data_IF_342062747050
#
_entry.id   IF_342062747050
#
_cell.length_a   1.000
_cell.length_b   1.000
_cell.length_c   1.000
_cell.angle_alpha   90.00
_cell.angle_beta   90.00
_cell.angle_gamma   90.00
#
_symmetry.space_group_name_H-M   'P 1'
#
loop_
_entity.id
_entity.type
_entity.pdbx_description
1 polymer ?
#
# COMPACT_ATOMS: atom_id res chain seq x y z
N UNK A 1 9.47 -11.49 -7.51
CA UNK A 1 8.19 -10.49 -6.86
C UNK A 1 8.75 -9.39 -6.31
N UNK A 2 7.99 -8.56 -6.00
CA UNK A 2 8.50 -7.51 -5.33
C UNK A 2 9.62 -7.01 -4.55
N UNK A 3 9.72 -8.07 -3.27
CA UNK A 3 10.20 -8.37 -1.92
C UNK A 3 11.47 -8.91 -2.83
N UNK A 4 11.37 -10.02 -3.65
CA UNK A 4 12.50 -10.65 -4.16
C UNK A 4 13.65 -9.70 -5.11
N UNK A 5 12.66 -8.97 -6.11
CA UNK A 5 13.74 -7.81 -6.68
C UNK A 5 14.01 -6.70 -5.89
N UNK A 6 13.38 -6.03 -5.21
CA UNK A 6 14.13 -5.17 -3.92
C UNK A 6 15.10 -5.84 -2.63
N UNK A 7 15.37 -6.92 -2.85
CA UNK A 7 16.63 -7.82 -1.96
C UNK A 7 17.58 -8.28 -2.58
N UNK A 8 17.32 -8.45 -4.23
CA UNK A 8 18.00 -8.96 -5.61
C UNK A 8 19.11 -7.47 -5.48
N UNK A 9 20.14 -8.22 -6.34
CA UNK A 9 21.82 -7.69 -6.87
C UNK A 9 21.72 -6.71 -8.11
N UNK A 10 20.21 -6.26 -8.73
CA UNK A 10 20.20 -5.88 -9.88
C UNK A 10 20.64 -4.19 -9.13
N UNK A 11 21.42 -3.00 -10.16
CA UNK A 11 21.82 -2.14 -9.96
C UNK A 11 20.10 -1.05 -9.51
N UNK A 12 19.51 -0.74 -9.80
CA UNK A 12 18.33 -0.41 -10.00
C UNK A 12 17.48 -1.00 -8.10
N UNK A 13 17.43 -1.96 -7.77
CA UNK A 13 17.30 -2.74 -6.17
C UNK A 13 18.25 -1.89 -5.49
N UNK A 14 19.73 -1.30 -5.91
CA UNK A 14 20.82 -1.68 -4.71
C UNK A 14 20.14 0.31 -4.68
N UNK A 15 20.24 0.89 -5.96
CA UNK A 15 20.00 2.49 -6.15
C UNK A 15 18.45 2.86 -5.25
N UNK A 16 17.75 1.73 -5.44
CA UNK A 16 16.16 1.70 -4.67
C UNK A 16 16.60 2.12 -2.99
N UNK A 17 17.28 0.46 -2.53
CA UNK A 17 17.35 0.19 -0.95
C UNK A 17 18.62 1.79 -0.60
N UNK A 18 19.07 2.08 -1.12
CA UNK A 18 20.33 3.03 -1.46
C UNK A 18 19.77 4.82 -1.09
N UNK A 19 18.75 4.73 -1.29
CA UNK A 19 17.79 6.28 -1.54
C UNK A 19 16.13 6.35 -0.75
N UNK A 20 15.70 4.99 -0.46
CA UNK A 20 14.72 4.58 0.55
C UNK A 20 14.65 3.55 1.16
N UNK A 21 13.69 4.09 2.18
CA UNK A 21 13.36 3.01 3.61
C UNK A 21 12.25 2.06 2.81
N UNK A 22 12.02 1.21 2.46
CA UNK A 22 10.82 -0.09 2.61
C UNK A 22 10.17 -0.48 3.74
N UNK A 23 8.75 0.11 4.39
CA UNK A 23 8.15 -0.44 5.22
C UNK A 23 7.16 -1.62 4.45
N UNK A 24 7.24 -3.04 4.58
CA UNK A 24 6.41 -3.97 3.91
C UNK A 24 5.42 -4.58 4.62
N UNK A 25 4.37 -4.63 4.52
CA UNK A 25 3.60 -5.63 5.17
C UNK A 25 2.74 -6.52 4.05
N UNK A 26 3.20 -7.70 4.60
CA UNK A 26 3.15 -9.09 3.29
C UNK A 26 1.72 -9.58 3.27
N UNK A 27 1.00 -9.32 4.53
CA UNK A 27 -0.74 -10.07 4.51
C UNK A 27 -0.66 -9.02 5.76
N UNK A 28 -1.88 -8.42 5.50
CA UNK A 28 -2.90 -7.53 6.47
C UNK A 28 -3.73 -8.22 6.68
N UNK A 29 -4.54 -9.42 6.54
CA UNK A 29 -5.61 -10.35 6.68
C UNK A 29 -5.60 -11.58 6.89
N UNK A 30 -4.26 -12.15 7.82
CA UNK A 30 -3.88 -13.62 8.06
C UNK A 30 -4.80 -14.21 8.35
N UNK A 31 -6.04 -13.65 9.10
CA UNK A 31 -6.89 -14.81 9.83
C UNK A 31 -8.31 -14.82 8.61
N UNK A 32 -8.57 -13.62 8.20
CA UNK A 32 -9.37 -14.17 7.24
C UNK A 32 -9.27 -14.71 5.97
N UNK A 33 -7.54 -14.60 5.79
CA UNK A 33 -7.20 -15.37 4.37
C UNK A 33 -7.28 -17.27 4.86
N UNK A 34 -6.86 -17.49 6.07
CA UNK A 34 -7.21 -18.94 6.65
C UNK A 34 -8.41 -19.58 6.88
N UNK A 35 -9.29 -18.80 7.11
CA UNK A 35 -10.48 -19.21 6.95
C UNK A 35 -11.25 -19.31 5.57
N UNK A 36 -10.51 -18.57 4.38
CA UNK A 36 -11.07 -18.75 3.36
C UNK A 36 -12.15 -17.32 3.06
N UNK A 37 -12.03 -16.50 3.53
CA UNK A 37 -12.56 -15.42 3.38
C UNK A 37 -12.42 -14.49 2.63
N UNK A 38 -12.78 -13.94 1.35
CA UNK A 38 -12.20 -13.05 0.43
C UNK A 38 -12.15 -11.60 0.88
N UNK A 39 -12.93 -11.21 1.91
CA UNK A 39 -12.97 -9.73 1.82
C UNK A 39 -13.13 -9.42 3.49
N UNK A 40 -13.41 -10.29 4.12
CA UNK A 40 -13.47 -9.64 5.99
C UNK A 40 -12.43 -10.65 6.55
N UNK A 41 -12.29 -10.18 8.05
CA UNK A 41 -11.64 -10.88 8.28
C UNK A 41 -12.52 -11.92 9.25
N UNK A 42 -11.59 -12.47 10.34
CA UNK A 42 -12.26 -13.64 11.45
C UNK A 42 -13.54 -13.51 11.66
N UNK A 43 -13.79 -12.18 12.25
CA UNK A 43 -15.01 -11.57 12.81
C UNK A 43 -15.62 -11.01 12.31
N UNK A 44 -15.79 -11.40 10.54
CA UNK A 44 -16.59 -11.06 9.78
C UNK A 44 -16.37 -9.36 8.93
N UNK A 45 -15.48 -8.29 9.39
CA UNK A 45 -15.42 -7.14 9.28
C UNK A 45 -14.67 -7.08 8.16
N UNK A 46 -14.69 -5.55 7.15
CA UNK A 46 -14.20 -4.64 6.38
C UNK A 46 -12.59 -4.18 6.98
N UNK A 47 -11.47 -4.89 7.06
CA UNK A 47 -10.33 -4.00 7.62
C UNK A 47 -10.33 -2.70 6.48
N UNK A 48 -10.48 -2.52 5.15
CA UNK A 48 -10.34 -1.57 4.36
C UNK A 48 -11.08 -0.30 4.80
N UNK A 49 -12.17 -0.72 5.62
CA UNK A 49 -13.07 0.82 5.97
C UNK A 49 -13.10 1.36 7.31
N UNK A 50 -11.84 0.72 8.08
CA UNK A 50 -11.79 0.64 9.60
C UNK A 50 -10.59 1.52 10.02
N UNK A 51 -9.39 1.81 8.98
CA UNK A 51 -8.34 2.55 9.00
C UNK A 51 -8.36 4.04 10.17
N UNK A 52 -9.53 4.15 10.38
CA UNK A 52 -9.45 5.67 11.26
C UNK A 52 -10.39 4.87 12.70
N UNK A 53 -10.71 3.37 12.71
CA UNK A 53 -10.89 2.89 14.14
C UNK A 53 -10.00 2.89 15.66
N UNK A 54 -10.63 3.52 16.24
CA UNK A 54 -9.74 3.75 17.73
C UNK A 54 -9.77 2.66 18.47
N UNK A 55 -10.45 1.20 18.17
CA UNK A 55 -10.68 -0.04 18.55
C UNK A 55 -9.33 -0.98 18.19
N UNK A 56 -8.16 -1.48 19.21
CA UNK A 56 -6.85 -2.14 19.03
C UNK A 56 -7.18 -3.07 18.78
N UNK A 57 -7.98 -3.84 19.77
CA UNK A 57 -8.63 -5.16 19.75
C UNK A 57 -9.10 -5.55 19.04
N UNK A 58 -9.95 -5.47 18.51
CA UNK A 58 -10.79 -5.64 17.30
C UNK A 58 -10.61 -5.27 15.65
N UNK A 59 -9.40 -4.49 15.94
CA UNK A 59 -8.82 -4.17 14.70
C UNK A 59 -7.56 -4.24 14.58
N UNK A 60 -6.69 -5.04 15.33
CA UNK A 60 -4.97 -5.31 15.57
C UNK A 60 -4.21 -4.76 14.70
N UNK A 61 -4.29 -5.33 13.46
CA UNK A 61 -3.62 -5.67 12.19
C UNK A 61 -3.81 -3.84 11.35
N UNK A 62 -4.51 -3.26 11.41
CA UNK A 62 -4.96 -1.78 10.67
C UNK A 62 -4.50 -0.90 12.05
N UNK A 63 -4.85 -0.85 13.05
CA UNK A 63 -4.30 -0.42 14.33
C UNK A 63 -2.99 -0.24 14.62
N UNK A 64 -1.85 -1.39 14.41
CA UNK A 64 -0.67 -1.61 14.27
C UNK A 64 -0.08 -0.84 13.00
N UNK A 65 -0.62 -1.22 12.15
CA UNK A 65 -0.36 -0.32 10.47
C UNK A 65 0.01 1.14 10.70
N UNK A 66 -1.26 1.57 11.11
CA UNK A 66 -1.30 2.99 11.30
C UNK A 66 -0.10 4.04 12.53
N UNK A 67 -0.13 2.99 13.50
CA UNK A 67 1.47 3.73 14.36
C UNK A 67 2.20 3.04 13.23
N UNK A 68 2.95 2.30 12.79
CA UNK A 68 4.20 2.19 12.14
C UNK A 68 3.92 3.08 11.55
N UNK A 69 3.06 3.51 10.44
CA UNK A 69 3.06 4.48 9.74
C UNK A 69 2.87 6.31 10.20
N UNK A 70 2.40 6.03 11.07
CA UNK A 70 2.55 7.58 11.83
C UNK A 70 4.00 7.54 12.75
N UNK A 71 4.37 6.73 13.43
CA UNK A 71 6.23 6.60 13.50
C UNK A 71 6.89 7.17 12.84
N UNK A 72 6.50 5.99 11.39
CA UNK A 72 7.34 6.26 10.17
C UNK A 72 7.47 7.62 9.57
N UNK A 73 6.73 8.49 9.64
CA UNK A 73 6.34 9.90 9.24
C UNK A 73 6.93 10.97 10.17
N UNK A 74 7.14 10.44 12.10
CA UNK A 74 8.05 11.12 12.62
C UNK A 74 9.77 11.51 12.33
N UNK A 75 10.12 9.94 11.65
CA UNK A 75 11.69 9.62 11.52
C UNK A 75 11.43 10.37 9.50
N UNK A 76 11.17 9.78 8.76
CA UNK A 76 11.22 10.01 7.61
C UNK A 76 10.13 10.74 6.31
N UNK A 77 10.50 11.39 5.60
CA UNK A 77 9.23 12.27 4.91
C UNK A 77 8.58 10.95 4.35
N UNK A 78 6.96 10.42 3.96
CA UNK A 78 6.70 9.19 3.58
C UNK A 78 6.63 9.80 2.43
N UNK A 79 6.93 9.40 1.19
CA UNK A 79 7.01 9.41 -0.16
C UNK A 79 6.20 8.77 -1.07
N UNK A 80 5.56 7.78 -0.75
CA UNK A 80 4.90 6.61 -1.27
C UNK A 80 3.99 5.95 -0.69
N UNK A 81 2.69 5.28 -0.40
CA UNK A 81 2.11 4.66 0.17
C UNK A 81 1.12 3.90 -0.62
N UNK A 82 1.40 2.26 -0.68
CA UNK A 82 0.93 1.72 -1.47
C UNK A 82 -0.17 0.37 -1.15
N UNK A 83 -1.40 0.38 -1.37
CA UNK A 83 -1.70 -0.68 -1.05
C UNK A 83 -2.81 -1.38 -2.01
N UNK A 84 -2.23 -3.04 -2.14
CA UNK A 84 -2.73 -4.10 -3.04
C UNK A 84 -3.47 -4.43 -2.98
N UNK A 85 -4.70 -4.50 -4.05
CA UNK A 85 -6.22 -5.09 -4.15
C UNK A 85 -5.97 -5.88 -4.91
N UNK A 86 -6.47 -7.42 -4.95
CA UNK A 86 -7.24 -7.97 -6.45
C UNK A 86 -8.73 -6.88 -6.54
N UNK A 87 -8.92 -6.76 -8.14
CA UNK A 87 -10.49 -6.74 -8.26
C UNK A 87 -11.09 -7.70 -9.27
N UNK A 88 -12.49 -7.90 -8.90
CA UNK A 88 -13.26 -8.86 -9.25
C UNK A 88 -13.84 -8.68 -10.83
N UNK A 89 -14.28 -7.78 -10.95
CA UNK A 89 -14.83 -7.03 -12.03
C UNK A 89 -13.86 -6.32 -13.30
N UNK A 90 -12.70 -5.84 -12.72
CA UNK A 90 -11.81 -4.98 -13.72
C UNK A 90 -10.81 -5.87 -14.24
N UNK A 91 -10.54 -6.33 -15.78
CA UNK A 91 -9.28 -6.49 -15.73
C UNK A 91 -8.13 -5.35 -15.78
N UNK A 92 -6.95 -6.04 -16.02
CA UNK A 92 -5.76 -5.46 -16.19
C UNK A 92 -5.29 -4.52 -14.79
N UNK A 93 -3.97 -3.91 -14.86
CA UNK A 93 -3.11 -3.15 -13.35
C UNK A 93 -4.03 -1.49 -13.50
N UNK A 94 -4.40 -0.99 -12.61
CA UNK A 94 -4.67 0.08 -12.26
C UNK A 94 -4.28 0.86 -10.93
N UNK A 95 -4.60 2.12 -10.72
CA UNK A 95 -4.25 2.38 -9.37
C UNK A 95 -5.52 3.64 -9.14
N UNK A 96 -5.97 3.64 -8.07
CA UNK A 96 -6.60 4.84 -7.53
C UNK A 96 -5.83 5.60 -6.65
N UNK A 97 -5.91 7.08 -6.63
CA UNK A 97 -5.39 7.85 -6.28
C UNK A 97 -6.33 8.86 -5.07
N UNK A 98 -5.27 9.00 -4.27
CA UNK A 98 -6.29 10.03 -3.34
C UNK A 98 -6.28 11.59 -4.16
N UNK A 99 -7.04 12.06 -4.93
CA UNK A 99 -7.39 13.21 -5.29
C UNK A 99 -7.78 14.31 -4.38
N UNK A 100 -6.59 15.08 -3.93
CA UNK A 100 -6.99 15.80 -3.43
C UNK A 100 -7.69 17.58 -3.81
N UNK A 101 -9.06 17.35 -3.61
CA UNK A 101 -9.47 19.03 -4.08
C UNK A 101 -9.91 19.96 -3.46
N UNK A 102 -9.05 20.09 -2.55
CA UNK A 102 -8.98 21.05 -1.25
C UNK A 102 -7.26 21.37 -1.89
N UNK A 103 -6.35 21.17 -2.25
CA UNK A 103 -5.12 21.40 -2.67
C UNK A 103 -4.71 21.28 -4.13
N UNK A 104 -4.90 22.39 -4.92
CA UNK A 104 -5.10 22.75 -6.31
C UNK A 104 -3.37 22.55 -6.77
N UNK A 105 -2.34 22.96 -5.99
CA UNK A 105 -0.68 22.86 -5.99
C UNK A 105 -0.49 21.90 -6.14
N UNK A 106 -1.16 20.29 -5.22
CA UNK A 106 -0.49 19.15 -5.25
C UNK A 106 -0.84 18.17 -5.72
N UNK A 107 -2.04 18.64 -6.55
CA UNK A 107 -3.22 17.58 -7.73
C UNK A 107 -1.98 16.86 -8.75
N UNK A 108 -1.11 17.41 -8.95
CA UNK A 108 -0.29 16.98 -10.01
C UNK A 108 0.41 15.99 -9.36
N UNK A 109 1.46 15.89 -8.31
CA UNK A 109 2.12 14.69 -7.79
C UNK A 109 1.19 13.62 -7.39
N UNK A 110 0.17 13.40 -7.16
CA UNK A 110 -0.76 12.34 -7.01
C UNK A 110 -1.04 11.56 -8.16
N UNK A 111 -0.10 12.10 -8.96
CA UNK A 111 -0.28 11.43 -10.77
C UNK A 111 0.61 10.78 -11.39
N UNK A 112 2.04 11.37 -10.92
CA UNK A 112 3.36 11.24 -10.97
C UNK A 112 3.76 9.85 -11.50
N UNK A 113 3.29 9.34 -9.90
CA UNK A 113 3.39 7.79 -9.82
C UNK A 113 2.95 6.74 -10.93
N UNK A 114 1.50 6.84 -11.06
CA UNK A 114 0.74 6.52 -11.81
C UNK A 114 0.80 6.21 -13.28
N UNK A 115 1.38 7.68 -13.75
CA UNK A 115 2.21 7.96 -14.83
C UNK A 115 3.13 7.47 -15.24
N UNK A 116 4.31 7.16 -14.39
CA UNK A 116 5.41 6.39 -14.23
C UNK A 116 5.18 5.07 -14.59
N UNK A 117 4.09 4.36 -13.63
CA UNK A 117 3.60 3.14 -14.06
C UNK A 117 3.22 2.60 -15.11
N UNK A 118 2.46 3.29 -15.65
CA UNK A 118 1.73 3.38 -17.32
C UNK A 118 2.70 3.30 -17.90
N UNK A 119 3.87 4.12 -17.72
CA UNK A 119 5.16 3.90 -19.06
C UNK A 119 6.16 3.54 -19.06
N UNK A 120 6.15 2.39 -17.90
CA UNK A 120 7.29 1.07 -17.26
C UNK A 120 6.12 -0.15 -17.59
N UNK A 121 4.86 -0.24 -18.06
CA UNK A 121 3.94 -1.57 -18.72
C UNK A 121 4.86 -1.90 -19.72
N UNK A 122 5.30 -3.39 -19.85
CA UNK A 122 5.85 -3.80 -21.05
C UNK A 122 4.80 -4.44 -21.98
N UNK A 123 3.62 -4.50 -21.51
CA UNK A 123 2.37 -4.77 -22.34
C UNK A 123 1.96 -3.35 -23.34
N UNK A 124 2.67 -2.43 -23.37
CA UNK A 124 2.35 -1.65 -24.44
C UNK A 124 3.53 -1.44 -25.57
#
# INVERSE_FOLDING_TARGET
GLMDFLLGDSADARLLRDNFIFKIIPMLNPDGVIVGNYRCSLSGRDLNRNYKTVLKDAYPSIWHTREMVKRFMTETELVLYCDFHGHSRKQNVFVYGCENKNAPNERLKERIFPAMLSKNDPSK
#
